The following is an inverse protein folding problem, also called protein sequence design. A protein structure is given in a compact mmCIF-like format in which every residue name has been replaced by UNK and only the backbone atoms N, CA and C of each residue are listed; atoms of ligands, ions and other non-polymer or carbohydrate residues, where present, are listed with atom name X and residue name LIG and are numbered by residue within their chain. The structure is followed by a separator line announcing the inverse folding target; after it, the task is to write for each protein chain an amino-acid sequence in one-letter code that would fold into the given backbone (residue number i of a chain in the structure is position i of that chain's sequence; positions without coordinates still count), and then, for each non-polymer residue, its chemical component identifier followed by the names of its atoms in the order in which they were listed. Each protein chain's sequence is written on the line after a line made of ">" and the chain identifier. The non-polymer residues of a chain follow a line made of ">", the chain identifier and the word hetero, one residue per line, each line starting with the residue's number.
data_IF_242444701583
#
_entry.id   IF_242444701583
#
_cell.length_a   1.000
_cell.length_b   1.000
_cell.length_c   1.000
_cell.angle_alpha   90.00
_cell.angle_beta   90.00
_cell.angle_gamma   90.00
#
_symmetry.space_group_name_H-M   'P 1'
#
loop_
_entity.id
_entity.type
_entity.pdbx_description
1 polymer ?
#
# COMPACT_ATOMS: atom_id res chain seq x y z
N UNK A 1 11.42 -6.14 9.35
CA UNK A 1 12.71 -6.98 9.58
C UNK A 1 13.70 -6.26 10.90
N UNK A 2 13.37 -4.51 10.66
CA UNK A 2 14.09 -3.91 12.11
C UNK A 2 13.68 -4.42 13.27
N UNK A 3 12.39 -4.29 13.61
CA UNK A 3 11.37 -4.44 14.65
C UNK A 3 11.60 -6.16 15.02
N UNK A 4 11.74 -7.28 13.81
CA UNK A 4 11.70 -8.73 14.73
C UNK A 4 13.20 -8.44 14.73
N UNK A 5 14.11 -8.18 14.52
CA UNK A 5 15.69 -7.58 14.92
C UNK A 5 15.96 -7.77 16.54
N UNK A 6 15.14 -6.19 17.02
CA UNK A 6 15.08 -5.50 18.57
C UNK A 6 14.61 -6.51 19.17
N UNK A 7 13.31 -7.71 18.61
CA UNK A 7 12.55 -8.33 19.35
C UNK A 7 13.67 -9.78 19.99
N UNK A 8 14.11 -9.93 19.00
CA UNK A 8 15.10 -10.99 19.29
C UNK A 8 16.41 -10.84 20.03
N UNK A 9 16.92 -9.53 19.75
CA UNK A 9 17.22 -8.96 20.90
C UNK A 9 17.46 -9.10 22.20
N UNK A 10 15.97 -8.38 22.86
CA UNK A 10 15.16 -7.83 23.90
C UNK A 10 15.36 -10.06 24.36
N UNK A 11 14.79 -10.40 23.43
CA UNK A 11 14.26 -12.23 24.19
C UNK A 11 15.69 -12.84 24.19
N UNK A 12 16.86 -12.06 23.89
CA UNK A 12 17.89 -12.98 24.08
C UNK A 12 18.35 -12.18 25.21
N UNK A 13 18.37 -10.74 25.71
CA UNK A 13 18.82 -10.25 26.72
C UNK A 13 17.86 -10.87 28.29
N UNK A 14 17.04 -11.46 27.98
CA UNK A 14 16.39 -12.02 29.12
C UNK A 14 16.41 -13.26 29.03
N UNK A 15 17.51 -14.21 28.10
CA UNK A 15 17.86 -15.18 28.65
C UNK A 15 17.69 -16.24 27.49
N UNK A 16 16.28 -15.79 26.73
CA UNK A 16 16.07 -16.53 25.59
C UNK A 16 16.78 -16.74 24.38
N UNK A 17 16.86 -17.89 24.05
CA UNK A 17 17.78 -18.18 22.84
C UNK A 17 17.53 -17.56 21.46
N UNK A 18 18.24 -17.07 20.43
CA UNK A 18 17.75 -16.43 19.69
C UNK A 18 17.30 -17.71 18.51
N UNK A 19 17.78 -18.53 18.02
CA UNK A 19 16.65 -19.89 17.39
C UNK A 19 14.94 -19.84 18.00
N UNK A 20 14.99 -19.74 19.47
CA UNK A 20 13.63 -20.20 19.86
C UNK A 20 12.79 -18.80 19.26
N UNK A 21 13.24 -17.22 19.66
CA UNK A 21 12.82 -16.26 19.08
C UNK A 21 12.70 -16.20 17.75
N UNK A 22 13.31 -16.83 16.87
CA UNK A 22 13.19 -16.36 15.44
C UNK A 22 12.27 -17.53 15.13
N UNK A 23 12.13 -18.71 15.91
CA UNK A 23 10.65 -20.28 16.11
C UNK A 23 9.49 -19.36 15.80
N UNK A 24 9.18 -18.09 16.81
CA UNK A 24 8.46 -17.62 17.61
C UNK A 24 8.21 -16.61 16.54
N UNK A 25 8.99 -16.08 15.98
CA UNK A 25 8.93 -15.00 14.66
C UNK A 25 8.27 -15.20 13.64
N UNK A 26 8.37 -16.64 13.38
CA UNK A 26 8.42 -17.42 12.11
C UNK A 26 6.63 -17.67 12.18
N UNK A 27 6.31 -17.91 13.48
CA UNK A 27 4.70 -18.30 13.64
C UNK A 27 3.93 -16.93 13.82
N UNK A 28 4.25 -15.90 14.17
CA UNK A 28 4.20 -14.18 14.63
C UNK A 28 2.93 -14.07 13.44
N UNK A 29 1.34 -13.75 13.57
CA UNK A 29 0.62 -13.64 12.35
C UNK A 29 0.66 -11.54 12.63
N UNK A 30 1.23 -11.17 11.61
CA UNK A 30 0.92 -9.81 11.67
C UNK A 30 -0.08 -8.73 12.76
N UNK A 31 0.15 -7.65 12.82
CA UNK A 31 -0.89 -7.10 13.11
C UNK A 31 -1.71 -6.52 12.24
N UNK A 32 -3.38 -6.22 12.31
CA UNK A 32 -4.02 -5.52 11.66
C UNK A 32 -3.76 -4.68 10.80
N UNK A 33 -3.70 -4.13 9.71
CA UNK A 33 -3.61 -3.06 8.42
C UNK A 33 -1.98 -2.66 8.76
N UNK A 34 -1.40 -3.99 8.53
CA UNK A 34 0.23 -3.92 7.94
C UNK A 34 0.71 -4.67 7.18
N UNK A 35 0.49 -4.25 5.70
CA UNK A 35 0.49 -5.71 4.45
C UNK A 35 -0.71 -6.86 4.48
N UNK A 36 -1.54 -6.70 5.35
CA UNK A 36 -3.17 -6.97 5.49
C UNK A 36 -3.81 -7.72 4.29
N UNK A 37 -3.63 -8.08 3.70
CA UNK A 37 -4.66 -8.92 2.37
C UNK A 37 -5.84 -9.07 2.55
N UNK A 38 -6.53 -7.49 2.36
CA UNK A 38 -8.06 -7.95 2.82
C UNK A 38 -8.87 -8.29 1.45
N UNK A 39 -8.02 -8.87 0.90
CA UNK A 39 -9.25 -9.62 -0.18
C UNK A 39 -8.20 -10.10 -1.86
N UNK A 40 -9.00 -10.96 -2.53
CA UNK A 40 -8.53 -11.41 -3.72
C UNK A 40 -9.45 -10.95 -5.21
N UNK A 41 -9.25 -10.48 -6.07
CA UNK A 41 -10.30 -10.94 -7.49
C UNK A 41 -9.33 -11.71 -8.31
N UNK A 42 -10.13 -12.89 -8.31
CA UNK A 42 -9.10 -13.91 -9.65
C UNK A 42 -9.54 -13.16 -10.67
N UNK A 43 -8.64 -13.49 -11.70
CA UNK A 43 -8.92 -13.26 -12.62
C UNK A 43 -8.14 -14.52 -14.31
N UNK A 44 -8.80 -14.74 -15.26
CA UNK A 44 -8.12 -15.96 -15.98
C UNK A 44 -6.64 -15.95 -16.03
N UNK A 45 -5.69 -14.76 -15.61
CA UNK A 45 -4.63 -14.64 -15.68
C UNK A 45 -3.46 -14.63 -14.51
N UNK A 46 -4.07 -14.84 -13.55
CA UNK A 46 -3.83 -13.93 -12.05
C UNK A 46 -4.72 -13.48 -11.12
N UNK A 47 -3.79 -13.55 -9.55
CA UNK A 47 -5.25 -12.95 -9.16
C UNK A 47 -4.69 -11.33 -8.70
N UNK A 48 -5.59 -10.60 -8.55
CA UNK A 48 -5.19 -9.06 -8.05
C UNK A 48 -5.41 -9.39 -6.66
N UNK A 49 -4.78 -8.28 -5.79
CA UNK A 49 -4.86 -8.71 -4.54
C UNK A 49 -5.02 -7.09 -4.00
N UNK A 50 -6.00 -7.08 -3.29
CA UNK A 50 -6.08 -5.43 -2.43
C UNK A 50 -5.49 -5.64 -1.03
N UNK A 51 -4.67 -4.83 -0.47
CA UNK A 51 -3.50 -5.08 0.34
C UNK A 51 -3.76 -3.50 1.77
N UNK A 52 -4.03 -3.77 2.61
CA UNK A 52 -3.82 -2.10 3.04
C UNK A 52 -2.81 -2.40 4.26
N UNK A 53 -2.52 -1.31 4.45
CA UNK A 53 -1.25 -0.81 5.37
C UNK A 53 -1.52 0.74 5.90
N UNK A 54 -0.65 0.64 7.14
CA UNK A 54 -1.02 2.02 8.04
C UNK A 54 -0.46 3.29 7.51
N UNK A 55 0.60 2.82 6.63
CA UNK A 55 1.75 3.76 5.97
C UNK A 55 0.71 5.27 5.24
N UNK A 56 1.28 6.40 6.40
CA UNK A 56 0.53 7.52 5.84
C UNK A 56 1.21 8.70 5.47
N UNK A 57 2.83 8.85 5.91
CA UNK A 57 4.13 9.31 5.44
C UNK A 57 4.92 9.26 4.48
N UNK A 58 5.94 9.91 4.08
CA UNK A 58 6.51 9.86 2.79
C UNK A 58 7.83 8.04 3.19
N UNK A 59 8.15 8.45 4.93
CA UNK A 59 9.54 7.51 5.15
C UNK A 59 8.71 6.27 5.45
N UNK A 60 7.51 5.92 5.77
CA UNK A 60 6.47 4.53 6.10
C UNK A 60 5.95 4.19 4.84
N UNK A 61 5.29 4.90 3.59
CA UNK A 61 4.93 4.86 2.58
C UNK A 61 6.03 4.75 1.77
N UNK A 62 7.82 4.76 1.54
CA UNK A 62 8.57 3.99 1.11
C UNK A 62 8.96 3.31 1.54
N UNK A 63 9.22 2.55 3.20
CA UNK A 63 9.20 1.39 3.55
C UNK A 63 8.57 0.47 2.81
N UNK A 64 7.25 0.26 3.11
CA UNK A 64 5.86 -0.38 2.68
C UNK A 64 6.03 -1.00 1.29
N UNK A 65 6.43 0.38 0.23
CA UNK A 65 6.05 -0.22 -0.85
C UNK A 65 7.76 -0.94 -1.36
N UNK A 66 8.70 -0.76 -0.62
CA UNK A 66 10.26 -1.48 -0.81
C UNK A 66 10.17 -2.68 -0.18
N UNK A 67 9.18 -2.63 0.89
CA UNK A 67 8.83 -4.03 1.44
C UNK A 67 8.30 -4.91 0.46
N UNK A 68 6.98 -4.53 0.52
CA UNK A 68 6.28 -5.66 -0.91
C UNK A 68 6.82 -5.54 -2.43
N UNK A 69 7.83 -4.57 -2.65
CA UNK A 69 8.83 -5.35 -4.02
C UNK A 69 9.68 -6.05 -3.59
N UNK A 70 10.51 -5.81 -2.50
CA UNK A 70 11.58 -7.25 -2.01
C UNK A 70 10.69 -8.61 -1.61
N UNK A 71 9.57 -8.54 -1.45
CA UNK A 71 8.46 -9.97 -1.18
C UNK A 71 8.36 -10.23 -2.64
N UNK A 72 8.06 -9.73 -3.43
CA UNK A 72 7.67 -9.84 -4.88
C UNK A 72 8.52 -10.55 -5.33
N UNK A 73 10.21 -9.82 -5.85
CA UNK A 73 11.23 -9.65 -6.13
C UNK A 73 11.74 -11.80 -5.39
N UNK A 74 11.22 -11.78 -4.25
CA UNK A 74 11.92 -13.34 -3.15
C UNK A 74 11.11 -14.44 -4.18
N UNK A 75 9.37 -13.93 -4.48
CA UNK A 75 8.58 -14.95 -4.73
C UNK A 75 8.80 -15.04 -6.14
N UNK A 76 9.52 -14.44 -7.30
CA UNK A 76 9.44 -14.40 -8.58
C UNK A 76 8.38 -13.88 -9.28
N UNK A 77 7.76 -13.03 -8.59
CA UNK A 77 6.40 -12.57 -9.21
C UNK A 77 6.91 -11.48 -9.71
N UNK A 78 6.61 -10.99 -11.04
CA UNK A 78 6.44 -10.15 -11.87
C UNK A 78 5.13 -9.30 -11.85
N UNK A 79 4.92 -8.46 -10.56
CA UNK A 79 3.58 -7.79 -10.46
C UNK A 79 3.69 -6.32 -10.10
N UNK A 80 3.06 -5.60 -10.81
CA UNK A 80 2.82 -4.16 -10.08
C UNK A 80 2.39 -3.47 -9.15
N UNK A 81 2.86 -3.10 -8.34
CA UNK A 81 2.18 -1.90 -7.13
C UNK A 81 1.36 -0.46 -7.73
N UNK A 82 0.33 -0.91 -7.37
CA UNK A 82 -0.45 0.53 -7.80
C UNK A 82 -0.96 0.77 -6.21
N UNK A 83 -0.11 1.75 -5.93
CA UNK A 83 -0.22 2.73 -4.57
C UNK A 83 -1.30 3.88 -4.65
N UNK A 84 -2.12 3.14 -3.73
CA UNK A 84 -3.47 3.81 -3.40
C UNK A 84 -3.26 4.68 -1.89
N UNK A 85 -3.45 5.77 -1.55
CA UNK A 85 -2.54 6.84 -0.21
C UNK A 85 -3.60 8.10 0.05
N UNK A 86 -3.89 7.72 1.10
CA UNK A 86 -4.73 9.22 2.11
C UNK A 86 -3.41 9.77 2.53
N UNK A 87 -3.12 11.69 2.42
CA UNK A 87 -2.34 11.97 2.96
C UNK A 87 -3.19 12.58 3.99
N UNK A 88 -3.42 11.68 4.91
CA UNK A 88 -4.89 12.01 6.43
C UNK A 88 -4.04 12.57 7.17
N UNK A 89 -3.03 12.30 8.14
CA UNK A 89 -2.57 13.22 9.31
C UNK A 89 -2.33 14.46 8.92
N UNK A 90 -2.58 15.18 10.34
CA UNK A 90 -2.33 16.97 10.16
C UNK A 90 -1.47 17.21 9.32
N UNK A 91 -0.01 16.65 10.03
CA UNK A 91 1.55 17.25 8.98
C UNK A 91 1.57 16.63 7.41
N UNK A 92 0.61 15.94 7.32
CA UNK A 92 0.34 15.82 5.68
C UNK A 92 -1.00 16.21 5.21
N UNK A 93 -2.17 16.68 5.46
CA UNK A 93 -2.75 17.86 5.01
C UNK A 93 -1.93 18.99 5.17
N UNK A 94 -1.42 20.11 6.03
CA UNK A 94 -0.88 21.06 5.79
C UNK A 94 0.60 20.94 5.26
N UNK A 95 1.07 19.74 4.37
CA UNK A 95 2.22 19.85 3.58
C UNK A 95 3.60 20.00 3.84
N UNK A 96 3.73 19.56 5.43
CA UNK A 96 4.38 19.84 5.62
C UNK A 96 6.05 18.69 5.21
N UNK A 97 5.38 17.77 4.68
CA UNK A 97 6.47 16.45 4.12
C UNK A 97 6.33 16.28 2.58
N UNK A 98 5.22 17.14 2.10
CA UNK A 98 4.58 16.91 0.84
C UNK A 98 5.34 16.60 -0.37
N UNK A 99 6.77 17.29 -0.66
CA UNK A 99 8.01 17.40 -1.23
C UNK A 99 9.12 15.56 -1.34
N UNK A 100 8.86 15.22 -0.34
CA UNK A 100 9.11 14.02 -0.24
C UNK A 100 8.08 12.87 -0.98
N UNK A 101 6.71 13.17 -1.16
CA UNK A 101 6.08 12.03 -1.99
C UNK A 101 6.80 11.32 -3.23
N UNK A 102 6.50 12.06 -4.04
CA UNK A 102 7.40 11.62 -5.19
C UNK A 102 8.44 10.63 -4.93
N UNK A 103 9.45 10.92 -4.68
CA UNK A 103 10.68 10.06 -3.91
C UNK A 103 10.47 8.64 -3.47
N UNK A 104 9.00 9.07 -2.25
CA UNK A 104 8.49 7.61 -1.45
C UNK A 104 7.51 6.80 -2.55
N UNK A 105 7.54 7.63 -3.79
CA UNK A 105 6.47 6.24 -4.42
C UNK A 105 7.54 6.19 -5.84
N UNK A 106 8.63 6.30 -6.22
CA UNK A 106 9.65 5.73 -6.91
C UNK A 106 9.17 4.66 -7.74
N UNK A 107 9.22 3.35 -6.87
CA UNK A 107 8.89 2.04 -7.10
C UNK A 107 7.85 1.44 -7.25
N UNK A 108 6.61 2.11 -7.88
CA UNK A 108 5.24 1.39 -8.12
C UNK A 108 5.49 2.08 -9.29
N UNK A 109 4.15 1.40 -10.15
CA UNK A 109 3.88 1.62 -11.39
C UNK A 109 2.88 2.99 -11.52
N UNK A 110 1.88 3.13 -10.80
CA UNK A 110 1.05 4.07 -10.64
C UNK A 110 0.89 4.43 -8.93
N UNK A 111 0.31 5.59 -8.70
CA UNK A 111 0.40 6.52 -7.52
C UNK A 111 -1.14 7.06 -7.85
N UNK A 112 -2.36 6.89 -6.61
CA UNK A 112 -3.62 7.09 -6.80
C UNK A 112 -3.76 7.85 -5.46
N UNK A 113 -3.73 9.16 -5.72
CA UNK A 113 -3.82 10.28 -4.24
C UNK A 113 -5.29 10.63 -4.05
N UNK A 114 -5.39 10.16 -2.96
CA UNK A 114 -6.77 11.11 -2.37
C UNK A 114 -6.86 12.09 -1.50
N UNK A 115 -7.56 13.57 -2.55
CA UNK A 115 -7.06 14.87 -2.21
C UNK A 115 -7.88 15.28 -1.29
N UNK A 116 -8.74 14.61 -0.90
CA UNK A 116 -10.00 15.39 0.05
C UNK A 116 -9.37 16.06 1.57
N UNK A 117 -9.60 17.10 1.47
CA UNK A 117 -9.04 18.37 2.83
C UNK A 117 -7.69 18.46 2.81
N UNK A 118 -6.91 18.52 1.89
CA UNK A 118 -5.25 19.00 1.85
C UNK A 118 -5.36 20.24 1.15
N UNK A 119 -4.68 21.03 2.35
CA UNK A 119 -4.32 22.41 2.03
C UNK A 119 -3.10 23.08 1.26
N UNK A 120 -2.60 21.85 0.23
CA UNK A 120 -2.25 22.10 -0.98
C UNK A 120 -2.41 21.25 -2.41
N UNK A 121 -1.66 21.48 -3.25
CA UNK A 121 -2.04 21.05 -4.90
C UNK A 121 -1.12 19.74 -5.01
N UNK A 122 -1.86 18.48 -4.99
CA UNK A 122 -1.43 17.49 -5.23
C UNK A 122 -0.99 16.95 -6.57
N UNK A 123 -1.60 17.63 -7.40
CA UNK A 123 -1.17 17.62 -9.02
C UNK A 123 0.06 17.89 -9.04
N UNK A 124 0.42 19.10 -8.47
CA UNK A 124 1.75 20.00 -8.61
C UNK A 124 2.85 19.39 -8.27
N UNK A 125 2.62 18.41 -7.07
CA UNK A 125 3.68 17.91 -6.00
C UNK A 125 3.91 16.76 -6.83
N UNK A 126 2.44 15.55 -7.20
CA UNK A 126 3.11 14.50 -7.76
C UNK A 126 3.74 15.00 -9.34
N UNK A 127 3.25 15.66 -9.94
CA UNK A 127 4.39 15.88 -11.06
C UNK A 127 5.49 15.46 -12.12
N UNK A 128 6.30 15.44 -10.59
CA UNK A 128 7.61 14.46 -11.03
C UNK A 128 6.90 12.79 -11.47
N UNK A 129 5.71 12.35 -10.69
CA UNK A 129 5.62 11.12 -11.38
C UNK A 129 5.00 11.07 -12.43
N UNK A 130 4.78 12.30 -13.64
CA UNK A 130 4.20 11.71 -14.77
C UNK A 130 2.46 11.72 -14.81
N UNK A 131 2.48 10.93 -15.50
CA UNK A 131 1.28 10.29 -15.96
C UNK A 131 1.15 8.84 -15.01
N UNK A 132 2.35 8.66 -13.94
CA UNK A 132 1.68 7.67 -13.23
C UNK A 132 1.42 8.43 -12.44
N UNK A 133 0.94 9.50 -11.87
CA UNK A 133 0.04 9.82 -10.57
C UNK A 133 -1.28 9.98 -11.15
N UNK A 134 -2.33 9.78 -10.78
CA UNK A 134 -3.67 10.34 -10.41
C UNK A 134 -4.12 10.64 -9.01
N UNK A 135 -4.79 11.88 -9.13
CA UNK A 135 -5.10 12.61 -7.97
C UNK A 135 -6.87 12.98 -8.34
N UNK A 136 -7.49 12.37 -7.41
CA UNK A 136 -9.22 12.58 -7.56
C UNK A 136 -9.60 12.84 -5.78
N UNK A 137 -10.46 13.81 -5.85
CA UNK A 137 -10.92 14.15 -4.22
C UNK A 137 -12.33 13.55 -3.86
N UNK A 138 -12.91 13.13 -4.98
CA UNK A 138 -14.07 12.05 -4.83
C UNK A 138 -13.73 10.51 -4.61
N UNK A 139 -13.94 9.52 -3.76
CA UNK A 139 -13.56 8.21 -3.45
C UNK A 139 -13.85 7.36 -4.39
N UNK A 140 -15.16 7.87 -4.79
CA UNK A 140 -15.78 6.59 -6.05
C UNK A 140 -15.10 6.89 -7.26
N UNK A 141 -14.55 7.90 -8.25
CA UNK A 141 -14.20 8.28 -9.04
C UNK A 141 -12.53 7.97 -8.50
N UNK A 142 -11.75 8.07 -7.32
CA UNK A 142 -10.67 7.36 -7.17
C UNK A 142 -10.50 5.49 -7.73
N UNK A 143 -11.74 5.03 -6.91
CA UNK A 143 -11.62 3.57 -7.10
C UNK A 143 -12.39 3.49 -8.62
N UNK A 144 -12.75 3.86 -9.25
CA UNK A 144 -13.13 3.65 -10.67
C UNK A 144 -11.20 3.60 -11.59
N UNK A 145 -10.73 4.85 -11.09
CA UNK A 145 -9.67 5.13 -11.81
C UNK A 145 -8.67 3.80 -11.82
N UNK A 146 -8.82 3.19 -10.04
CA UNK A 146 -7.94 2.31 -9.88
C UNK A 146 -7.75 1.36 -10.42
N UNK A 147 -9.52 1.09 -11.13
CA UNK A 147 -10.21 -0.20 -11.49
C UNK A 147 -10.09 -0.41 -12.98
N UNK A 148 -10.14 0.96 -13.50
CA UNK A 148 -9.86 0.75 -14.70
C UNK A 148 -8.12 0.80 -15.31
N UNK A 149 -6.96 0.99 -14.24
CA UNK A 149 -6.16 0.71 -14.59
C UNK A 149 -5.72 -0.61 -14.15
N UNK A 150 -6.24 -1.29 -13.21
CA UNK A 150 -5.68 -2.46 -12.73
C UNK A 150 -5.70 -3.78 -13.80
N UNK A 151 -4.78 -4.57 -13.73
CA UNK A 151 -4.52 -5.58 -14.75
C UNK A 151 -4.26 -6.70 -13.54
N UNK A 152 -4.41 -7.97 -14.07
CA UNK A 152 -4.17 -9.93 -13.48
C UNK A 152 -2.75 -9.42 -13.46
N UNK A 153 -2.66 -9.58 -11.91
CA UNK A 153 -1.37 -10.07 -11.03
C UNK A 153 -0.96 -8.63 -10.29
N UNK A 154 -1.98 -7.65 -10.72
CA UNK A 154 -1.89 -5.94 -9.38
C UNK A 154 -1.56 -6.69 -8.17
N UNK A 155 -0.79 -5.85 -7.58
CA UNK A 155 -1.03 -5.66 -5.94
C UNK A 155 -1.26 -4.23 -5.53
N UNK A 156 -2.64 -4.01 -5.67
CA UNK A 156 -3.19 -2.76 -5.05
C UNK A 156 -3.21 -2.28 -3.31
N UNK A 157 -2.44 -1.56 -3.26
CA UNK A 157 -1.19 -1.00 -2.00
C UNK A 157 -1.91 0.24 -1.22
N UNK A 158 -3.10 -0.53 -0.59
CA UNK A 158 -4.50 0.45 -0.18
C UNK A 158 -2.68 1.67 1.80
N UNK A 159 -3.07 2.08 1.62
CA UNK A 159 -2.25 3.60 2.68
C UNK A 159 -3.03 4.85 3.58
N UNK A 160 -3.25 4.25 3.95
CA UNK A 160 -4.13 5.43 5.20
C UNK A 160 -3.85 5.29 6.63
N UNK A 161 -3.96 6.15 7.82
CA UNK A 161 -3.95 5.83 8.79
C UNK A 161 -5.44 6.23 9.38
N UNK A 162 -6.34 6.36 8.61
CA UNK A 162 -7.76 6.42 8.59
C UNK A 162 -8.77 5.38 8.58
N UNK A 163 -10.25 4.86 8.18
CA UNK A 163 -10.74 4.26 7.51
C UNK A 163 -10.63 4.09 5.78
N UNK A 164 -9.78 5.25 5.40
CA UNK A 164 -10.09 5.66 3.77
C UNK A 164 -11.47 5.39 3.33
N UNK A 165 -12.78 5.84 3.81
CA UNK A 165 -13.95 5.58 3.29
C UNK A 165 -14.34 4.05 2.94
N UNK A 166 -13.50 3.60 3.47
CA UNK A 166 -14.49 1.95 2.59
C UNK A 166 -13.21 1.65 1.52
N UNK A 167 -12.48 2.43 0.71
CA UNK A 167 -12.03 2.16 0.00
C UNK A 167 -11.39 0.43 -0.32
N UNK A 168 -11.01 -0.41 -0.17
CA UNK A 168 -10.85 -1.59 0.22
C UNK A 168 -12.17 -2.43 -0.45
N UNK A 169 -13.26 -2.60 0.10
CA UNK A 169 -14.45 -3.34 -0.10
C UNK A 169 -14.88 -2.71 -1.41
N UNK A 170 -14.77 -1.11 -1.77
CA UNK A 170 -15.21 -0.30 -2.70
C UNK A 170 -14.21 -1.12 -3.93
N UNK A 171 -13.34 -1.25 -3.62
CA UNK A 171 -12.26 -1.34 -4.89
C UNK A 171 -12.82 -2.91 -5.15
N UNK A 172 -12.76 -3.85 -4.03
CA UNK A 172 -12.82 -5.40 -3.97
C UNK A 172 -14.46 -5.32 -5.02
N UNK A 173 -14.98 -4.95 -4.74
CA UNK A 173 -16.36 -4.75 -5.41
C UNK A 173 -16.48 -4.41 -6.95
N UNK A 174 -16.05 -3.32 -6.97
CA UNK A 174 -15.91 -2.95 -8.50
C UNK A 174 -14.77 -3.52 -9.34
N UNK A 175 -13.89 -4.24 -9.12
CA UNK A 175 -12.87 -5.27 -9.40
C UNK A 175 -13.61 -6.54 -9.84
N UNK A 176 -14.11 -7.50 -8.66
CA UNK A 176 -15.57 -8.07 -9.29
C UNK A 176 -15.98 -7.89 -9.93
N UNK A 177 -16.91 -6.77 -10.01
CA UNK A 177 -17.89 -6.74 -11.41
C UNK A 177 -17.17 -6.55 -12.65
N UNK A 178 -15.64 -5.66 -13.17
CA UNK A 178 -14.86 -5.78 -14.06
C UNK A 178 -14.91 -7.27 -14.63
N UNK A 179 -14.14 -7.86 -13.98
CA UNK A 179 -13.61 -9.40 -14.35
C UNK A 179 -14.08 -10.37 -14.30
N UNK A 180 -15.20 -10.13 -13.59
CA UNK A 180 -16.64 -11.04 -13.90
C UNK A 180 -17.23 -11.16 -15.50
N UNK A 181 -17.51 -10.10 -15.43
CA UNK A 181 -17.97 -9.37 -16.73
C UNK A 181 -17.49 -9.49 -17.97
N UNK A 182 -15.78 -9.87 -18.10
CA UNK A 182 -15.11 -9.99 -18.77
C UNK A 182 -14.85 -11.61 -19.45
N UNK A 183 -15.37 -12.11 -18.81
CA UNK A 183 -15.00 -14.20 -18.23
C UNK A 183 -16.13 -14.94 -19.24
#
# INVERSE_FOLDING_TARGET
>A
QRNALACIAAANHIGIPAATACEALGRFENVRRRMELRGRVSTPTGDIHVIDDFAHHPTAIKTTVLGLRQQLDRAGTAARILAVFEPRSNTMKTGAMKDLLPASLSDVEMAFCFTQGLSWDAKTVLAPLGERAVCEDQIDALVTQVCEKAQPNDRILCMSNGGFSGVHDRLLTQLKKRFTQEA
#
